data_IF_270630916995
#
_entry.id   IF_270630916995
#
_cell.length_a   1.000
_cell.length_b   1.000
_cell.length_c   1.000
_cell.angle_alpha   90.00
_cell.angle_beta   90.00
_cell.angle_gamma   90.00
#
_symmetry.space_group_name_H-M   'P 1'
#
loop_
_entity.id
_entity.type
_entity.pdbx_description
1 polymer ?
#
# COMPACT_ATOMS: atom_id res chain seq x y z
N UNK A 1 16.95 -26.92 1.14
CA UNK A 1 16.08 -26.10 2.71
C UNK A 1 17.16 -24.64 3.10
N UNK A 2 16.68 -24.17 2.69
CA UNK A 2 17.07 -22.90 2.54
C UNK A 2 16.91 -21.80 3.64
N UNK A 3 17.19 -21.60 4.69
CA UNK A 3 15.97 -20.83 5.53
C UNK A 3 16.21 -19.08 4.82
N UNK A 4 14.91 -18.81 5.10
CA UNK A 4 14.77 -16.87 4.56
C UNK A 4 14.79 -16.28 5.70
N UNK A 5 16.31 -15.71 6.12
CA UNK A 5 16.69 -14.93 6.70
C UNK A 5 16.01 -13.77 6.69
N UNK A 6 15.26 -13.42 7.70
CA UNK A 6 14.15 -11.79 7.65
C UNK A 6 15.49 -10.56 8.14
N UNK A 7 15.91 -9.52 7.46
CA UNK A 7 16.14 -8.35 8.11
C UNK A 7 15.18 -7.42 7.99
N UNK A 8 14.47 -6.95 8.96
CA UNK A 8 13.28 -5.87 9.12
C UNK A 8 14.54 -4.52 9.54
N UNK A 9 14.70 -3.90 8.42
CA UNK A 9 15.53 -2.40 8.81
C UNK A 9 14.80 -1.22 7.62
N UNK A 10 13.85 -0.52 8.59
CA UNK A 10 13.20 0.56 8.16
C UNK A 10 14.47 1.59 8.18
N UNK A 11 14.23 2.43 7.36
CA UNK A 11 14.92 3.32 7.01
C UNK A 11 16.11 3.49 5.66
N UNK A 12 16.00 3.74 4.30
CA UNK A 12 16.84 3.92 3.24
C UNK A 12 16.75 3.44 2.46
N UNK A 13 17.01 3.79 1.45
CA UNK A 13 16.43 3.74 -0.42
C UNK A 13 17.46 2.21 -0.63
N UNK A 14 17.33 1.13 0.14
CA UNK A 14 18.23 0.31 -0.52
C UNK A 14 17.37 -0.66 -1.13
N UNK A 15 17.87 -1.02 -1.99
CA UNK A 15 18.01 -2.11 -3.33
C UNK A 15 17.58 -3.67 -2.55
N UNK A 16 16.58 -4.12 -2.60
CA UNK A 16 15.87 -5.36 -2.10
C UNK A 16 16.73 -6.48 -1.95
N UNK A 17 17.57 -6.53 -0.78
CA UNK A 17 18.54 -7.42 -0.09
C UNK A 17 17.60 -9.10 0.02
N UNK A 18 16.94 -9.78 0.06
CA UNK A 18 16.32 -10.51 -0.43
C UNK A 18 14.53 -10.39 -1.14
N UNK A 19 14.42 -11.79 -1.34
CA UNK A 19 12.87 -11.85 -2.02
C UNK A 19 11.85 -11.31 -1.18
N UNK A 20 11.64 -11.63 0.13
CA UNK A 20 10.50 -10.70 0.70
C UNK A 20 10.34 -9.42 1.06
N UNK A 21 11.83 -9.12 1.11
CA UNK A 21 11.54 -6.94 1.02
C UNK A 21 11.37 -6.75 -0.30
N UNK A 22 11.85 -7.85 -1.92
CA UNK A 22 11.27 -6.77 -2.99
C UNK A 22 9.54 -6.83 -3.49
N UNK A 23 9.30 -8.69 -2.80
CA UNK A 23 8.24 -8.47 -2.46
C UNK A 23 6.79 -7.18 -1.82
N UNK A 24 7.45 -6.98 -0.76
CA UNK A 24 7.07 -5.89 -0.04
C UNK A 24 7.29 -4.72 -0.82
N UNK A 25 8.42 -4.68 -0.91
CA UNK A 25 8.53 -2.98 -1.94
C UNK A 25 7.73 -2.66 -3.26
N UNK A 26 7.05 -3.89 -4.17
CA UNK A 26 6.36 -4.24 -5.23
C UNK A 26 4.96 -3.88 -4.38
N UNK A 27 4.42 -4.56 -3.93
CA UNK A 27 3.48 -3.91 -3.19
C UNK A 27 3.23 -2.90 -2.97
N UNK A 28 4.04 -2.33 -2.00
CA UNK A 28 3.58 -0.89 -1.68
C UNK A 28 4.17 0.06 -2.31
N UNK A 29 4.73 -0.06 -4.02
CA UNK A 29 4.41 0.39 -5.07
C UNK A 29 3.36 0.48 -5.42
N UNK A 30 2.52 -0.45 -5.82
CA UNK A 30 1.36 -0.77 -6.37
C UNK A 30 0.10 -0.18 -4.99
N UNK A 31 0.36 -0.40 -4.15
CA UNK A 31 -0.56 0.48 -3.07
C UNK A 31 -0.82 1.95 -2.78
N UNK A 32 0.87 2.56 -3.17
CA UNK A 32 1.12 4.01 -3.11
C UNK A 32 0.30 4.71 -4.09
N UNK A 33 0.25 3.91 -5.52
CA UNK A 33 0.00 3.81 -6.84
C UNK A 33 -1.99 3.90 -6.83
N UNK A 34 -2.59 3.31 -6.08
CA UNK A 34 -3.97 3.11 -6.05
C UNK A 34 -4.42 3.97 -4.85
N UNK A 35 -3.56 4.72 -3.54
CA UNK A 35 -3.99 5.55 -2.95
C UNK A 35 -4.17 6.94 -3.57
N UNK A 36 -2.61 7.15 -4.11
CA UNK A 36 -2.71 8.48 -5.04
C UNK A 36 -3.99 8.41 -6.12
N UNK A 37 -3.93 7.68 -6.79
CA UNK A 37 -5.54 7.45 -7.45
C UNK A 37 -6.71 8.09 -6.78
N UNK A 38 -6.61 7.33 -5.80
CA UNK A 38 -8.05 8.10 -4.83
C UNK A 38 -8.02 9.39 -4.53
N UNK A 39 -6.82 9.21 -4.00
CA UNK A 39 -6.85 10.73 -3.56
C UNK A 39 -7.15 11.85 -4.49
N UNK A 40 -6.69 11.70 -6.17
CA UNK A 40 -7.16 12.44 -7.45
C UNK A 40 -8.61 12.59 -7.50
N UNK A 41 -9.25 11.32 -7.33
CA UNK A 41 -10.46 11.52 -7.57
C UNK A 41 -11.74 12.34 -6.79
N UNK A 42 -11.31 12.31 -5.11
CA UNK A 42 -12.07 12.97 -4.30
C UNK A 42 -12.04 14.85 -4.55
N UNK A 43 -11.03 15.14 -5.75
CA UNK A 43 -11.12 16.42 -6.26
C UNK A 43 -10.24 17.38 -5.72
N UNK A 44 -8.73 16.45 -5.03
CA UNK A 44 -7.84 17.28 -4.55
C UNK A 44 -7.24 17.77 -5.55
N UNK A 45 -6.17 18.34 -5.83
CA UNK A 45 -5.61 19.11 -7.22
C UNK A 45 -4.43 18.69 -6.21
N UNK A 46 -3.14 17.70 -7.16
CA UNK A 46 -2.03 17.69 -6.28
C UNK A 46 -1.48 18.30 -6.33
N UNK A 47 -1.21 19.79 -6.97
CA UNK A 47 -0.55 20.78 -6.70
C UNK A 47 -1.25 21.56 -6.05
N UNK A 48 -2.04 22.14 -5.01
CA UNK A 48 -2.72 23.28 -4.37
C UNK A 48 -2.36 22.22 -2.87
N UNK A 49 -1.48 22.66 -2.08
CA UNK A 49 -1.28 22.29 -0.85
C UNK A 49 -1.29 24.14 0.20
N UNK A 50 -2.14 23.90 0.82
CA UNK A 50 -2.26 25.48 1.19
C UNK A 50 -1.29 25.75 2.08
N UNK A 51 -0.06 24.59 3.25
CA UNK A 51 0.34 24.83 4.54
C UNK A 51 2.02 24.46 4.49
N UNK A 52 2.35 23.77 2.95
CA UNK A 52 3.94 23.95 2.83
C UNK A 52 4.15 25.23 1.45
N UNK A 53 5.36 25.65 2.03
CA UNK A 53 6.12 26.30 0.77
C UNK A 53 6.52 24.90 0.57
N UNK A 54 6.75 24.72 -1.14
CA UNK A 54 6.55 23.62 -2.15
C UNK A 54 8.04 23.14 -1.87
N UNK A 55 7.93 21.82 -1.46
CA UNK A 55 8.42 20.78 -1.91
C UNK A 55 7.67 20.32 -2.92
N UNK A 56 8.32 21.20 -4.64
CA UNK A 56 7.72 19.77 -5.61
C UNK A 56 7.76 18.71 -5.94
N UNK A 57 6.71 18.33 -5.72
CA UNK A 57 6.41 16.75 -6.85
C UNK A 57 6.70 15.61 -5.86
N UNK A 58 6.06 16.01 -4.15
CA UNK A 58 5.67 14.52 -3.64
C UNK A 58 4.27 14.69 -2.71
N UNK A 59 3.45 13.67 -3.06
CA UNK A 59 2.22 13.84 -2.68
C UNK A 59 2.45 13.37 -1.31
N UNK A 60 2.66 14.21 -0.12
CA UNK A 60 3.10 14.18 1.07
C UNK A 60 1.68 13.23 1.57
N UNK A 61 0.40 13.80 1.60
CA UNK A 61 -0.80 13.13 1.54
C UNK A 61 -1.23 11.96 1.16
N UNK A 62 -0.47 11.19 0.23
CA UNK A 62 -0.66 10.03 -0.22
C UNK A 62 0.28 9.22 0.76
N UNK A 63 0.99 9.49 1.09
CA UNK A 63 1.95 8.94 1.46
C UNK A 63 1.92 8.61 3.04
N UNK A 64 0.81 9.39 3.80
CA UNK A 64 0.61 8.76 5.11
C UNK A 64 -1.07 8.37 5.19
N UNK A 65 -1.62 8.16 3.96
CA UNK A 65 -2.66 7.39 4.10
C UNK A 65 -2.15 5.73 3.63
N UNK A 66 -1.14 5.88 2.68
CA UNK A 66 -0.96 4.30 2.75
C UNK A 66 -0.54 3.73 3.58
N UNK A 67 0.15 4.44 4.92
CA UNK A 67 0.95 3.63 6.11
C UNK A 67 -0.45 2.76 6.79
N UNK A 68 -1.65 3.39 6.77
CA UNK A 68 -2.78 2.89 7.10
C UNK A 68 -3.21 1.43 6.61
N UNK A 69 -2.71 1.22 5.22
CA UNK A 69 -2.90 0.18 4.41
C UNK A 69 -2.11 -0.91 4.41
N UNK A 70 -0.93 -0.33 4.47
CA UNK A 70 0.55 -1.21 4.35
C UNK A 70 0.00 -3.06 5.06
N UNK A 71 0.12 -2.99 6.13
CA UNK A 71 -0.06 -4.13 6.87
C UNK A 71 -1.60 -4.96 6.33
N UNK A 72 -2.73 -4.17 6.02
CA UNK A 72 -3.91 -4.87 5.80
C UNK A 72 -4.15 -5.33 4.65
N UNK A 73 -3.15 -4.67 3.39
CA UNK A 73 -3.55 -5.16 2.18
C UNK A 73 -1.76 -5.79 1.96
N UNK A 74 -1.04 -5.01 1.69
CA UNK A 74 0.36 -5.14 1.10
C UNK A 74 0.85 -6.80 2.27
N UNK A 75 1.13 -6.22 3.25
CA UNK A 75 1.63 -7.54 4.37
C UNK A 75 0.78 -8.16 4.38
N UNK A 76 -0.27 -8.46 4.37
CA UNK A 76 -1.20 -9.81 4.20
C UNK A 76 -1.34 -10.67 3.21
N UNK A 77 -0.87 -9.48 2.08
CA UNK A 77 -0.84 -10.39 0.53
C UNK A 77 0.49 -11.09 0.83
N UNK A 78 1.09 -10.66 0.95
CA UNK A 78 2.93 -11.12 0.65
C UNK A 78 2.81 -12.43 2.38
N UNK A 79 2.14 -12.40 3.28
CA UNK A 79 2.17 -13.41 4.37
C UNK A 79 1.36 -14.78 3.79
N UNK A 80 0.17 -13.93 3.28
CA UNK A 80 -0.56 -15.63 2.43
C UNK A 80 -0.16 -16.07 1.14
N UNK A 81 0.93 -15.76 0.65
CA UNK A 81 1.08 -15.67 -0.76
C UNK A 81 2.47 -16.94 -0.50
N UNK A 82 3.21 -16.36 0.76
CA UNK A 82 4.51 -17.37 1.37
C UNK A 82 3.56 -18.12 2.36
N UNK A 83 2.79 -18.09 2.95
CA UNK A 83 1.76 -19.56 3.72
C UNK A 83 1.84 -20.24 2.49
N UNK A 84 1.13 -19.81 1.50
CA UNK A 84 0.23 -20.85 0.82
C UNK A 84 1.50 -21.69 -0.07
N UNK A 85 2.89 -21.01 0.18
CA UNK A 85 4.05 -21.72 -1.24
C UNK A 85 3.52 -21.47 -2.24
N UNK A 86 2.91 -19.82 -3.07
CA UNK A 86 2.59 -19.68 -4.50
C UNK A 86 3.72 -18.95 -4.85
N UNK A 87 4.79 -18.81 -3.98
CA UNK A 87 6.54 -18.21 -4.87
C UNK A 87 7.35 -19.14 -4.21
N UNK A 88 8.25 -19.60 -4.93
CA UNK A 88 9.79 -19.90 -4.74
C UNK A 88 11.14 -18.98 -4.92
N UNK A 89 11.95 -19.78 -4.58
CA UNK A 89 13.16 -18.52 -5.07
C UNK A 89 13.54 -18.77 -6.31
N UNK A 90 13.18 -19.71 -6.77
CA UNK A 90 13.12 -19.64 -8.56
C UNK A 90 12.01 -18.40 -9.20
N UNK A 91 11.72 -18.40 -8.31
CA UNK A 91 10.71 -17.34 -8.77
C UNK A 91 11.17 -15.62 -9.17
N UNK A 92 12.09 -15.41 -8.44
CA UNK A 92 12.87 -14.29 -8.41
C UNK A 92 14.48 -14.10 -9.59
N UNK A 93 14.35 -12.74 -9.81
CA UNK A 93 15.91 -12.69 -10.75
C UNK A 93 16.84 -12.21 -10.15
N UNK A 94 17.82 -11.99 -9.97
CA UNK A 94 19.00 -10.84 -9.05
C UNK A 94 19.55 -10.04 -10.16
N UNK A 95 19.38 -8.67 -10.60
CA UNK A 95 19.71 -7.34 -11.48
C UNK A 95 20.75 -6.67 -10.70
N UNK A 96 21.73 -6.59 -10.85
CA UNK A 96 22.49 -5.74 -10.06
C UNK A 96 22.40 -5.48 -8.68
N UNK A 97 22.47 -6.77 -7.79
CA UNK A 97 21.99 -7.17 -6.52
C UNK A 97 21.07 -7.21 -6.11
N UNK A 98 19.90 -6.78 -6.78
CA UNK A 98 18.86 -6.07 -6.22
C UNK A 98 17.63 -7.47 -6.44
N UNK A 99 16.92 -8.29 -6.05
CA UNK A 99 15.86 -9.17 -6.38
C UNK A 99 14.52 -8.72 -6.98
N UNK A 100 14.32 -9.42 -7.85
CA UNK A 100 13.36 -9.01 -8.99
C UNK A 100 12.29 -10.28 -9.22
N UNK A 101 10.88 -9.82 -8.72
CA UNK A 101 10.21 -10.93 -9.00
C UNK A 101 9.88 -11.12 -10.44
N UNK A 102 9.73 -12.05 -11.32
CA UNK A 102 9.87 -12.33 -12.69
C UNK A 102 8.25 -12.19 -12.87
N UNK A 103 8.51 -11.64 -14.33
CA UNK A 103 6.99 -10.75 -15.00
C UNK A 103 5.49 -11.66 -15.01
N UNK A 104 5.86 -13.27 -14.86
CA UNK A 104 4.49 -14.41 -14.75
C UNK A 104 4.35 -14.26 -13.50
N UNK A 105 5.13 -13.93 -12.43
CA UNK A 105 4.75 -13.79 -11.16
C UNK A 105 4.05 -12.60 -10.58
N UNK A 106 4.62 -11.57 -11.23
CA UNK A 106 4.20 -10.32 -11.40
C UNK A 106 2.74 -10.34 -11.18
N UNK A 107 2.01 -10.68 -11.97
CA UNK A 107 0.59 -11.10 -12.87
C UNK A 107 0.29 -11.69 -11.50
N UNK A 108 0.45 -12.91 -11.14
CA UNK A 108 -0.20 -13.58 -10.25
C UNK A 108 -0.15 -12.66 -8.54
N UNK A 109 0.83 -12.03 -8.33
CA UNK A 109 0.95 -11.16 -7.15
C UNK A 109 -0.20 -9.90 -7.80
N UNK A 110 -0.39 -9.54 -8.60
CA UNK A 110 -0.91 -8.38 -9.04
C UNK A 110 -2.46 -8.76 -8.92
N UNK A 111 -2.39 -10.23 -9.54
CA UNK A 111 -4.14 -10.63 -9.02
C UNK A 111 -4.60 -10.74 -7.39
N UNK A 112 -3.79 -11.44 -6.51
CA UNK A 112 -3.72 -11.28 -5.48
C UNK A 112 -3.58 -9.94 -4.79
N UNK A 113 -3.70 -8.66 -4.86
CA UNK A 113 -3.76 -7.45 -4.74
C UNK A 113 -4.69 -7.28 -4.93
N UNK A 114 -5.46 -7.29 -6.26
CA UNK A 114 -6.56 -7.00 -6.46
C UNK A 114 -7.66 -7.49 -5.63
N UNK A 115 -7.72 -9.06 -5.68
CA UNK A 115 -8.83 -9.75 -4.51
C UNK A 115 -8.62 -9.04 -3.42
N UNK A 116 -7.60 -8.48 -2.59
CA UNK A 116 -7.02 -8.12 -1.45
C UNK A 116 -8.05 -7.15 -1.44
N UNK A 117 -7.59 -5.77 -2.56
CA UNK A 117 -8.69 -4.71 -2.61
C UNK A 117 -10.25 -5.05 -2.56
N UNK A 118 -10.50 -5.96 -3.30
CA UNK A 118 -11.69 -6.27 -3.49
C UNK A 118 -12.25 -6.82 -2.44
N UNK A 119 -11.80 -7.52 -1.40
CA UNK A 119 -12.13 -8.20 -0.10
C UNK A 119 -13.34 -7.15 0.81
N UNK A 120 -14.55 -7.31 0.70
CA UNK A 120 -15.60 -6.52 1.69
C UNK A 120 -15.46 -7.06 2.97
N UNK A 121 -14.96 -6.03 3.66
CA UNK A 121 -14.86 -5.42 5.51
C UNK A 121 -16.14 -4.75 5.82
N UNK A 122 -16.59 -5.16 7.09
CA UNK A 122 -17.57 -4.04 7.59
C UNK A 122 -16.29 -2.45 8.47
N UNK A 123 -16.63 -1.70 7.55
CA UNK A 123 -15.96 -0.02 7.61
C UNK A 123 -16.04 0.00 9.03
N UNK A 124 -15.11 0.26 9.98
CA UNK A 124 -15.27 0.51 11.43
C UNK A 124 -15.69 1.87 12.08
N UNK A 125 -16.02 3.04 10.67
CA UNK A 125 -16.58 3.94 11.45
C UNK A 125 -18.40 4.00 11.29
N UNK A 126 -17.85 3.36 9.87
CA UNK A 126 -19.66 3.44 9.14
C UNK A 126 -20.77 2.37 9.26
N UNK A 127 -20.01 1.12 10.05
CA UNK A 127 -20.70 -0.13 10.41
C UNK A 127 -21.60 -0.74 9.06
N UNK A 128 -21.21 -0.36 7.95
CA UNK A 128 -21.85 -1.18 6.72
C UNK A 128 -20.96 -1.59 6.03
N UNK A 129 -20.82 -2.72 5.18
CA UNK A 129 -20.02 -3.37 4.08
C UNK A 129 -19.18 -2.41 3.24
N UNK A 130 -18.12 -2.68 3.02
CA UNK A 130 -17.25 -1.62 2.54
C UNK A 130 -16.24 -2.38 1.54
N UNK A 131 -15.46 -2.63 0.04
CA UNK A 131 -14.48 -2.96 -0.03
C UNK A 131 -12.90 -2.12 0.82
N UNK A 132 -12.09 -2.92 0.59
CA UNK A 132 -10.72 -1.85 0.79
C UNK A 132 -10.13 -0.77 0.18
N UNK A 133 -10.91 -1.32 -1.33
CA UNK A 133 -10.88 -0.21 -1.90
C UNK A 133 -11.15 1.08 -1.62
N UNK A 134 -12.73 0.74 -1.85
CA UNK A 134 -14.08 2.10 -1.02
C UNK A 134 -13.33 2.04 0.10
N UNK A 135 -12.57 1.84 0.87
CA UNK A 135 -12.29 1.98 2.29
C UNK A 135 -11.01 3.19 1.98
N UNK A 136 -10.34 2.99 1.01
CA UNK A 136 -9.14 3.44 0.43
C UNK A 136 -9.89 5.14 0.57
N UNK A 137 -10.95 4.83 -0.56
CA UNK A 137 -11.13 6.37 -1.55
C UNK A 137 -12.10 6.93 0.24
N UNK A 138 -12.78 6.29 1.13
CA UNK A 138 -13.80 7.05 2.10
C UNK A 138 -12.37 7.68 3.12
N UNK A 139 -11.49 7.02 3.01
CA UNK A 139 -9.92 7.77 4.26
C UNK A 139 -9.72 8.88 3.21
N UNK A 140 -9.64 9.13 2.31
CA UNK A 140 -9.31 10.29 1.03
C UNK A 140 -10.14 11.14 1.10
N UNK A 141 -11.17 10.60 1.74
CA UNK A 141 -12.77 11.69 1.71
C UNK A 141 -12.37 12.76 3.02
N UNK A 142 -12.39 11.63 3.98
CA UNK A 142 -12.66 11.82 5.30
C UNK A 142 -10.88 12.80 5.98
N UNK A 143 -9.57 12.54 5.10
CA UNK A 143 -8.90 13.66 5.16
C UNK A 143 -8.76 14.82 4.61
N UNK A 144 -9.50 14.88 3.46
CA UNK A 144 -10.15 15.98 2.62
C UNK A 144 -10.60 16.95 3.53
N UNK A 145 -12.01 16.27 3.95
CA UNK A 145 -13.41 17.13 4.93
C UNK A 145 -12.26 17.56 6.25
N UNK A 146 -11.54 16.62 6.93
CA UNK A 146 -10.68 17.43 7.81
C UNK A 146 -9.46 18.65 7.06
N UNK A 147 -9.01 18.88 6.42
CA UNK A 147 -8.01 19.98 6.25
C UNK A 147 -8.78 20.85 5.66
N UNK A 148 -9.93 21.15 4.91
CA UNK A 148 -11.16 22.39 4.66
C UNK A 148 -11.96 22.72 5.64
N UNK A 149 -11.62 21.77 6.97
CA UNK A 149 -12.23 22.29 8.10
C UNK A 149 -13.64 21.96 8.49
N UNK A 150 -14.05 21.05 7.32
CA UNK A 150 -15.47 20.45 7.40
C UNK A 150 -15.43 19.36 8.87
N UNK A 151 -14.64 18.73 9.44
CA UNK A 151 -14.58 17.91 10.27
C UNK A 151 -13.33 18.95 11.42
N UNK A 152 -13.74 17.96 13.06
CA UNK A 152 -12.83 18.54 14.05
C UNK A 152 -11.74 17.71 13.79
N UNK A 153 -11.66 16.38 13.62
CA UNK A 153 -10.59 15.55 13.77
C UNK A 153 -10.51 14.17 12.77
N UNK A 154 -9.44 13.76 11.88
CA UNK A 154 -9.23 12.74 10.96
C UNK A 154 -9.56 11.27 11.88
N UNK A 155 -10.60 10.71 12.05
CA UNK A 155 -10.92 9.47 12.26
C UNK A 155 -9.71 8.07 11.14
N UNK A 156 -8.77 7.79 11.90
CA UNK A 156 -8.03 6.73 11.32
C UNK A 156 -8.73 5.53 10.79
N UNK A 157 -8.68 4.79 10.01
CA UNK A 157 -8.91 3.46 10.05
C UNK A 157 -8.54 2.35 10.84
N UNK A 158 -9.43 2.06 11.51
CA UNK A 158 -8.57 0.96 12.64
C UNK A 158 -9.34 -0.59 12.04
N UNK A 159 -8.75 -1.60 11.97
CA UNK A 159 -8.93 -2.75 11.24
C UNK A 159 -8.77 -3.60 12.60
N UNK A 160 -9.76 -4.27 13.38
CA UNK A 160 -9.84 -5.37 14.55
C UNK A 160 -9.93 -6.48 13.71
#
# INVERSE_FOLDING_TARGET
>A
MGEISFASHINGKETPTDPVNALLSFGYSLLTTKVASAVQLVGFDHFVGYLHSSFYGRPALALDLVEEFRPIIVDSVVLNMLNHRMLSADDFVVELGAYRLKQERRKVFFTKFEERLNEEVQHPLFGYKSTYQHCIELQSRLLAKYLTGEIDAYPPLRIR
#
